data_IF_085790801361
#
_entry.id   IF_085790801361
#
_cell.length_a   1.000
_cell.length_b   1.000
_cell.length_c   1.000
_cell.angle_alpha   90.00
_cell.angle_beta   90.00
_cell.angle_gamma   90.00
#
_symmetry.space_group_name_H-M   'P 1'
#
loop_
_entity.id
_entity.type
_entity.pdbx_description
1 polymer ?
#
# COMPACT_ATOMS: atom_id res chain seq x y z
N UNK A 1 -11.82 -15.50 7.81
CA UNK A 1 -11.27 -15.19 6.47
C UNK A 1 -12.38 -15.70 5.48
N UNK A 2 -12.75 -14.79 4.35
CA UNK A 2 -13.70 -15.53 3.06
C UNK A 2 -12.59 -16.87 2.73
N UNK A 3 -12.92 -17.27 1.37
CA UNK A 3 -12.10 -18.34 0.76
C UNK A 3 -11.31 -17.17 -0.04
N UNK A 4 -10.22 -17.52 -0.43
CA UNK A 4 -8.97 -16.81 -1.11
C UNK A 4 -9.32 -17.27 -2.67
N UNK A 5 -9.45 -16.35 -3.55
CA UNK A 5 -9.64 -16.47 -4.91
C UNK A 5 -8.48 -16.85 -5.71
N UNK A 6 -7.25 -16.12 -5.48
CA UNK A 6 -6.57 -15.80 -6.07
C UNK A 6 -5.23 -14.94 -4.95
N UNK A 7 -4.30 -15.81 -4.98
CA UNK A 7 -2.72 -15.21 -4.52
C UNK A 7 -1.63 -15.40 -5.37
N UNK A 8 -0.89 -14.26 -5.23
CA UNK A 8 0.05 -14.17 -5.88
C UNK A 8 1.16 -13.97 -5.44
N UNK A 9 2.34 -13.78 -5.78
CA UNK A 9 3.75 -13.05 -5.27
C UNK A 9 3.23 -11.59 -6.18
N UNK A 10 3.61 -10.86 -5.35
CA UNK A 10 3.93 -9.17 -6.14
C UNK A 10 4.99 -8.23 -5.32
N UNK A 11 4.65 -7.04 -6.10
CA UNK A 11 5.51 -5.86 -5.16
C UNK A 11 4.54 -4.67 -5.23
N UNK A 12 4.31 -4.65 -3.60
CA UNK A 12 3.84 -2.95 -3.58
C UNK A 12 4.98 -1.94 -3.49
N UNK A 13 4.26 -1.06 -4.68
CA UNK A 13 5.17 0.02 -5.24
C UNK A 13 4.73 1.40 -4.65
N UNK A 14 5.43 2.21 -3.62
CA UNK A 14 5.02 3.24 -2.89
C UNK A 14 5.73 4.22 -2.95
N UNK A 15 5.66 5.62 -2.96
CA UNK A 15 6.79 6.25 -2.73
C UNK A 15 7.53 6.00 -2.11
N UNK A 16 9.42 6.21 -2.43
CA UNK A 16 10.20 5.82 -1.60
C UNK A 16 10.92 4.01 -1.25
N UNK A 17 9.64 3.18 -2.18
CA UNK A 17 10.05 2.03 -1.43
C UNK A 17 9.07 1.04 -2.45
N UNK A 18 10.12 -0.06 -2.48
CA UNK A 18 9.10 -1.53 -3.39
C UNK A 18 9.40 -2.73 -2.06
N UNK A 19 7.93 -3.21 -1.71
CA UNK A 19 8.40 -3.73 -0.98
C UNK A 19 7.53 -5.20 -1.47
N UNK A 20 8.25 -6.41 -1.45
CA UNK A 20 8.18 -7.55 -1.45
C UNK A 20 6.90 -8.02 -0.98
N UNK A 21 5.71 -9.04 -1.35
CA UNK A 21 4.92 -9.31 -0.27
C UNK A 21 4.05 -10.68 -1.18
N UNK A 22 3.11 -10.75 -0.74
CA UNK A 22 1.85 -11.78 -0.95
C UNK A 22 0.85 -10.97 -1.60
N UNK A 23 0.09 -10.63 -2.68
CA UNK A 23 -1.46 -10.18 -2.82
C UNK A 23 -2.41 -10.92 -3.24
N UNK A 24 -3.66 -10.98 -1.91
CA UNK A 24 -4.62 -11.93 -2.50
C UNK A 24 -5.64 -10.98 -2.59
N UNK A 25 -6.67 -11.80 -3.57
CA UNK A 25 -8.06 -11.42 -3.82
C UNK A 25 -9.01 -12.63 -3.23
N UNK A 26 -9.63 -12.05 -2.53
CA UNK A 26 -11.14 -12.74 -2.11
C UNK A 26 -12.50 -11.91 -2.69
N UNK A 27 -13.19 -12.84 -2.44
CA UNK A 27 -14.94 -12.11 -3.09
C UNK A 27 -15.15 -10.94 -2.77
N UNK A 28 -14.80 -10.23 -1.46
CA UNK A 28 -15.23 -9.21 -0.95
C UNK A 28 -14.00 -7.43 -1.07
N UNK A 29 -12.77 -8.10 -1.37
CA UNK A 29 -11.58 -7.63 -0.78
C UNK A 29 -10.32 -7.85 -0.67
N UNK A 30 -9.70 -7.09 -1.56
CA UNK A 30 -7.95 -7.10 -1.96
C UNK A 30 -7.21 -6.96 -0.60
N UNK A 31 -6.21 -7.40 -0.16
CA UNK A 31 -4.97 -7.22 0.78
C UNK A 31 -3.62 -7.72 0.19
N UNK A 32 -2.91 -6.84 0.83
CA UNK A 32 -1.41 -7.09 0.87
C UNK A 32 -0.54 -7.32 1.98
N UNK A 33 -0.01 -8.54 1.85
CA UNK A 33 1.19 -9.09 2.81
C UNK A 33 2.83 -8.53 2.55
N UNK A 34 3.14 -7.67 3.55
CA UNK A 34 4.55 -7.70 3.18
C UNK A 34 5.67 -8.99 3.43
N UNK A 35 6.45 -9.36 2.71
CA UNK A 35 7.25 -10.04 3.34
C UNK A 35 8.39 -9.69 4.48
N UNK A 36 8.46 -9.13 5.07
CA UNK A 36 9.35 -8.87 6.54
C UNK A 36 10.14 -9.95 6.71
N UNK A 37 10.26 -10.88 6.30
CA UNK A 37 11.36 -11.62 5.85
C UNK A 37 12.94 -11.33 5.04
N UNK A 38 12.24 -10.62 4.10
CA UNK A 38 12.68 -10.13 2.85
C UNK A 38 13.76 -9.19 3.29
N UNK A 39 15.12 -9.13 2.87
CA UNK A 39 16.63 -8.60 3.06
C UNK A 39 15.89 -6.95 2.78
N UNK A 40 15.96 -6.67 1.72
CA UNK A 40 15.36 -5.31 0.96
C UNK A 40 14.44 -4.43 2.26
N UNK A 41 13.35 -5.77 2.75
CA UNK A 41 12.79 -5.32 3.81
C UNK A 41 12.99 -4.65 5.38
N UNK A 42 14.09 -5.07 5.45
CA UNK A 42 14.91 -5.40 7.06
C UNK A 42 16.06 -4.40 6.80
N UNK A 43 16.21 -4.08 5.70
CA UNK A 43 17.00 -2.70 5.39
C UNK A 43 16.67 -1.27 5.30
N UNK A 44 15.48 -1.43 5.50
CA UNK A 44 14.15 0.34 4.96
C UNK A 44 14.43 0.49 6.48
N UNK A 45 14.54 2.05 6.69
CA UNK A 45 14.75 2.75 7.79
C UNK A 45 13.50 2.79 8.39
N UNK A 46 13.12 2.67 9.67
CA UNK A 46 11.88 2.91 10.26
C UNK A 46 11.07 3.75 10.05
N UNK A 47 11.84 5.31 10.37
CA UNK A 47 11.16 5.92 9.64
C UNK A 47 10.86 6.01 8.35
N UNK A 48 11.00 5.71 7.22
CA UNK A 48 10.94 5.46 5.79
C UNK A 48 9.44 4.62 5.95
N UNK A 49 9.56 3.45 6.49
CA UNK A 49 8.31 2.76 7.00
C UNK A 49 7.01 3.50 7.45
N UNK A 50 7.62 4.12 8.39
CA UNK A 50 6.22 5.05 8.78
C UNK A 50 5.17 5.83 7.79
N UNK A 51 6.19 6.57 7.01
CA UNK A 51 5.60 7.03 5.70
C UNK A 51 5.07 5.97 4.61
N UNK A 52 5.23 4.85 4.57
CA UNK A 52 4.60 4.23 3.98
C UNK A 52 3.45 2.94 4.01
N UNK A 53 2.40 3.87 3.03
CA UNK A 53 1.11 3.33 2.83
C UNK A 53 1.07 1.95 2.70
N UNK A 54 0.05 0.66 3.06
CA UNK A 54 -0.51 -0.16 2.51
C UNK A 54 0.43 -1.10 2.63
N UNK A 55 1.36 -0.99 3.43
CA UNK A 55 2.28 -2.85 4.09
C UNK A 55 1.35 -3.70 4.59
N UNK A 56 0.44 -3.32 5.00
CA UNK A 56 -0.29 -4.68 5.14
C UNK A 56 -1.79 -4.34 5.22
N UNK A 57 -2.25 -3.29 3.76
CA UNK A 57 -3.36 -2.78 2.88
C UNK A 57 -4.40 -3.72 3.07
N UNK A 58 -5.40 -3.06 3.45
CA UNK A 58 -6.79 -4.41 2.92
C UNK A 58 -7.86 -3.37 2.58
N UNK A 59 -8.14 -3.46 1.42
CA UNK A 59 -9.09 -2.70 0.50
C UNK A 59 -10.21 -3.23 0.13
N UNK A 60 -11.49 -2.86 0.43
CA UNK A 60 -12.72 -3.34 0.07
C UNK A 60 -13.03 -3.10 -1.33
N UNK A 61 -13.76 -3.81 -1.90
CA UNK A 61 -14.13 -3.76 -4.14
C UNK A 61 -15.56 -2.53 -3.87
N UNK A 62 -15.85 -2.16 -2.13
CA UNK A 62 -16.47 -1.23 -2.94
C UNK A 62 -16.38 0.00 -2.69
N UNK A 63 -15.30 -0.08 -2.79
CA UNK A 63 -14.26 1.45 -2.28
C UNK A 63 -13.19 1.50 -3.76
N UNK A 64 -13.07 0.53 -4.90
CA UNK A 64 -12.50 0.62 -6.07
C UNK A 64 -13.63 1.20 -6.92
N UNK A 65 -12.27 2.88 -7.55
CA UNK A 65 -13.58 3.69 -8.40
C UNK A 65 -12.73 3.28 -9.50
N UNK A 66 -11.33 2.65 -9.69
CA UNK A 66 -10.32 2.23 -11.45
C UNK A 66 -9.09 1.59 -11.24
N UNK A 67 -9.12 1.10 -12.04
CA UNK A 67 -8.20 0.01 -12.47
C UNK A 67 -7.38 0.16 -13.41
N UNK A 68 -6.05 0.14 -13.16
CA UNK A 68 -5.55 0.43 -14.72
C UNK A 68 -4.39 -0.53 -14.99
N UNK A 69 -3.43 -1.04 -16.07
CA UNK A 69 -2.59 -1.60 -16.04
C UNK A 69 -1.45 -0.65 -16.37
N UNK A 70 -0.22 -0.93 -16.16
CA UNK A 70 1.13 -0.29 -16.16
C UNK A 70 2.40 -1.30 -16.66
N UNK A 71 3.05 -0.79 -16.73
CA UNK A 71 4.54 -0.70 -16.93
C UNK A 71 5.24 -0.89 -15.56
N UNK A 72 6.04 -1.83 -15.50
CA UNK A 72 6.92 -2.02 -14.19
C UNK A 72 8.20 -1.90 -14.92
N UNK A 73 9.33 -1.38 -14.39
CA UNK A 73 10.72 -1.69 -15.32
C UNK A 73 10.35 -1.83 -17.10
N UNK A 74 9.58 -1.47 -17.50
CA UNK A 74 9.41 -1.33 -18.95
C UNK A 74 8.23 -3.19 -19.22
N UNK A 75 7.79 -4.03 -18.16
CA UNK A 75 7.33 -5.02 -18.61
C UNK A 75 5.64 -4.41 -18.27
N UNK A 76 4.72 -5.00 -18.66
CA UNK A 76 3.31 -4.73 -18.88
C UNK A 76 2.89 -5.64 -17.49
N UNK A 77 3.56 -5.48 -16.28
CA UNK A 77 3.08 -6.65 -15.15
C UNK A 77 2.53 -5.66 -14.08
N UNK A 78 2.75 -4.33 -14.16
CA UNK A 78 2.01 -3.05 -13.11
C UNK A 78 0.42 -3.22 -13.56
N UNK A 79 0.20 -3.01 -12.22
CA UNK A 79 -1.39 -3.20 -11.71
C UNK A 79 -1.63 -1.56 -10.69
N UNK A 80 -2.46 -0.74 -11.10
CA UNK A 80 -2.85 0.24 -10.51
C UNK A 80 -4.12 0.48 -10.12
N UNK A 81 -4.44 0.64 -8.67
CA UNK A 81 -6.01 0.19 -8.07
C UNK A 81 -6.13 1.96 -7.36
N UNK A 82 -7.18 2.46 -7.92
CA UNK A 82 -7.29 3.83 -7.22
C UNK A 82 -8.75 3.34 -6.32
N UNK A 83 -9.16 4.37 -5.28
CA UNK A 83 -9.62 3.81 -4.13
C UNK A 83 -10.45 4.87 -4.01
N UNK A 84 -12.13 4.38 -3.50
CA UNK A 84 -12.82 6.13 -3.50
C UNK A 84 -12.43 6.53 -1.87
N UNK A 85 -11.71 6.25 -0.98
CA UNK A 85 -11.29 7.19 0.06
C UNK A 85 -10.14 7.32 -0.30
N UNK A 86 -9.77 8.76 -0.99
CA UNK A 86 -8.67 9.84 -1.21
C UNK A 86 -7.72 9.27 0.56
N UNK A 87 -7.16 8.26 0.89
CA UNK A 87 -6.02 8.45 1.95
C UNK A 87 -6.18 9.91 2.56
N UNK A 88 -6.71 10.06 3.75
CA UNK A 88 -6.53 11.30 4.58
C UNK A 88 -5.36 11.30 4.91
N UNK A 89 -4.70 11.84 4.41
CA UNK A 89 -3.53 12.84 5.37
C UNK A 89 -3.78 13.58 6.17
N UNK A 90 -3.63 13.08 7.14
CA UNK A 90 -3.45 14.14 8.30
C UNK A 90 -3.26 14.88 7.86
N UNK A 91 -3.46 16.19 7.59
CA UNK A 91 -3.00 17.81 7.47
C UNK A 91 -2.66 17.64 9.19
N UNK A 92 -1.57 17.43 9.45
CA UNK A 92 -0.73 17.92 11.20
C UNK A 92 -1.64 18.97 10.71
N UNK A 93 -2.29 19.76 11.76
CA UNK A 93 -2.47 21.41 11.73
C UNK A 93 -1.78 21.70 12.29
N UNK A 94 -0.31 21.87 11.94
CA UNK A 94 0.76 22.85 12.20
C UNK A 94 -0.11 23.91 13.05
N UNK A 95 -0.60 23.70 13.95
CA UNK A 95 -0.91 25.13 15.04
C UNK A 95 0.23 25.44 15.55
N UNK A 96 0.76 26.48 15.11
CA UNK A 96 1.65 27.41 15.50
C UNK A 96 1.92 28.00 17.46
N UNK A 97 2.98 27.01 17.86
CA UNK A 97 3.04 27.40 19.58
C UNK A 97 2.76 28.85 19.77
N UNK A 98 1.88 29.58 19.44
CA UNK A 98 2.06 30.99 20.35
C UNK A 98 1.30 31.15 21.29
N UNK A 99 1.37 30.90 22.17
CA UNK A 99 0.92 31.43 23.55
C UNK A 99 1.53 30.49 24.86
N UNK A 100 3.08 31.73 24.74
CA UNK A 100 3.33 31.64 26.28
C UNK A 100 4.02 32.54 26.50
N UNK A 101 4.08 33.88 25.99
CA UNK A 101 4.60 35.27 26.36
C UNK A 101 3.18 35.85 27.45
#
# INVERSE_FOLDING_TARGET
MGPVVLSTPAQLVAPVIVARGTLSITTTEIYFEVDEDDPSFKRLDSTVLAYSEGLHGKWMFSEIRAVFSRRYLLQNTGLEVFMANRSRHPTHSLHPKWDSI
#
